data_IF_001975688445
#
_entry.id   IF_001975688445
#
_cell.length_a   1.000
_cell.length_b   1.000
_cell.length_c   1.000
_cell.angle_alpha   90.00
_cell.angle_beta   90.00
_cell.angle_gamma   90.00
#
_symmetry.space_group_name_H-M   'P 1'
#
loop_
_entity.id
_entity.type
_entity.pdbx_description
1 polymer ?
#
# COMPACT_ATOMS: atom_id res chain seq x y z
N UNK A 1 -16.25 -40.74 -38.90
CA UNK A 1 -17.07 -40.49 -37.68
C UNK A 1 -15.57 -40.51 -36.91
N UNK A 2 -14.43 -40.05 -36.87
CA UNK A 2 -13.20 -40.38 -35.61
C UNK A 2 -12.37 -39.12 -35.67
N UNK A 3 -12.11 -37.67 -36.15
CA UNK A 3 -10.85 -37.33 -36.02
C UNK A 3 -11.66 -35.81 -34.93
N UNK A 4 -13.11 -35.70 -35.18
CA UNK A 4 -13.64 -34.05 -34.88
C UNK A 4 -13.76 -34.45 -33.11
N UNK A 5 -14.15 -35.70 -32.53
CA UNK A 5 -14.16 -36.36 -31.07
C UNK A 5 -13.15 -36.35 -30.60
N UNK A 6 -11.87 -36.45 -31.15
CA UNK A 6 -10.76 -36.51 -30.85
C UNK A 6 -10.09 -34.92 -30.09
N UNK A 7 -10.12 -34.07 -31.16
CA UNK A 7 -9.86 -32.87 -30.77
C UNK A 7 -10.84 -32.26 -29.75
N UNK A 8 -12.09 -32.16 -29.83
CA UNK A 8 -12.51 -31.73 -28.12
C UNK A 8 -11.93 -32.48 -27.10
N UNK A 9 -11.58 -33.68 -27.39
CA UNK A 9 -10.71 -34.82 -25.44
C UNK A 9 -9.85 -34.10 -25.54
N UNK A 10 -8.73 -33.21 -26.39
CA UNK A 10 -7.81 -33.03 -25.93
C UNK A 10 -7.78 -31.48 -25.84
N UNK A 11 -8.55 -30.61 -25.88
CA UNK A 11 -8.62 -28.83 -26.27
C UNK A 11 -9.34 -28.75 -24.69
N UNK A 12 -9.90 -29.45 -23.91
CA UNK A 12 -10.28 -29.18 -22.30
C UNK A 12 -8.90 -28.99 -21.48
N UNK A 13 -7.97 -30.44 -21.29
CA UNK A 13 -6.66 -30.36 -20.22
C UNK A 13 -5.69 -29.09 -20.86
N UNK A 14 -6.02 -28.93 -21.95
CA UNK A 14 -4.68 -27.51 -22.87
C UNK A 14 -5.27 -26.07 -22.24
N UNK A 15 -6.72 -26.05 -22.02
CA UNK A 15 -7.39 -24.97 -21.73
C UNK A 15 -7.36 -24.71 -20.48
N UNK A 16 -7.34 -25.55 -19.52
CA UNK A 16 -7.33 -25.98 -17.86
C UNK A 16 -5.54 -25.79 -17.42
N UNK A 17 -4.92 -25.72 -18.36
CA UNK A 17 -3.19 -25.92 -17.75
C UNK A 17 -3.11 -24.21 -18.29
N UNK A 18 -3.73 -23.74 -19.40
CA UNK A 18 -3.66 -22.35 -19.98
C UNK A 18 -3.86 -20.93 -18.81
N UNK A 19 -5.25 -21.70 -18.38
CA UNK A 19 -5.68 -20.61 -16.93
C UNK A 19 -5.30 -20.86 -15.92
N UNK A 20 -4.57 -22.13 -15.14
CA UNK A 20 -3.76 -22.57 -14.45
C UNK A 20 -2.22 -21.57 -14.30
N UNK A 21 -1.67 -21.01 -15.88
CA UNK A 21 -0.51 -20.43 -16.20
C UNK A 21 -1.32 -19.13 -15.88
N UNK A 22 -1.77 -18.91 -15.82
CA UNK A 22 -2.13 -17.32 -16.06
C UNK A 22 -3.45 -16.55 -14.74
N UNK A 23 -2.78 -17.39 -13.97
CA UNK A 23 -2.60 -16.85 -12.45
C UNK A 23 -1.68 -15.12 -12.37
N UNK A 24 -2.70 -14.16 -12.46
CA UNK A 24 -1.88 -13.13 -12.13
C UNK A 24 -1.14 -13.19 -11.30
N UNK A 25 0.35 -12.47 -11.60
CA UNK A 25 1.04 -11.51 -10.71
C UNK A 25 0.41 -10.46 -9.87
N UNK A 26 -0.42 -10.85 -8.54
CA UNK A 26 -1.28 -9.86 -7.99
C UNK A 26 -0.21 -8.91 -7.76
N UNK A 27 0.05 -7.84 -8.48
CA UNK A 27 0.82 -6.67 -7.57
C UNK A 27 0.39 -6.42 -6.01
N UNK A 28 1.14 -7.35 -5.31
CA UNK A 28 1.02 -7.33 -3.51
C UNK A 28 0.80 -5.84 -3.81
N UNK A 29 -0.78 -5.10 -3.12
CA UNK A 29 -0.84 -3.65 -3.14
C UNK A 29 -0.75 -3.30 -1.70
N UNK A 30 0.00 -2.46 -1.37
CA UNK A 30 0.13 -1.46 -0.18
C UNK A 30 -1.45 -1.59 0.37
N UNK A 31 -2.01 -1.66 1.31
CA UNK A 31 -3.13 -1.37 1.87
C UNK A 31 -3.40 -0.04 2.55
N UNK A 32 -4.31 0.74 2.50
CA UNK A 32 -4.44 2.04 3.12
C UNK A 32 -5.31 1.66 4.25
N UNK A 33 -5.12 2.43 5.54
CA UNK A 33 -5.39 1.94 7.18
C UNK A 33 -6.08 3.33 7.15
N UNK A 34 -5.88 4.35 6.80
CA UNK A 34 -6.46 5.46 7.49
C UNK A 34 -5.45 6.96 6.95
N UNK A 35 -6.09 7.44 7.21
CA UNK A 35 -5.56 9.20 7.14
C UNK A 35 -5.87 10.24 8.19
N UNK A 36 -5.29 11.42 8.01
CA UNK A 36 -5.21 12.17 9.27
C UNK A 36 -4.79 13.57 8.89
N UNK A 37 -5.28 14.53 9.73
CA UNK A 37 -4.56 15.76 9.75
C UNK A 37 -3.51 16.11 10.94
N UNK A 38 -2.71 17.50 10.79
CA UNK A 38 -2.48 17.64 11.89
C UNK A 38 -1.33 18.58 11.39
N UNK A 39 -1.38 20.12 11.95
CA UNK A 39 -0.60 21.36 11.77
C UNK A 39 -1.02 21.51 10.20
N UNK A 40 0.12 21.88 9.82
CA UNK A 40 -0.09 22.53 7.75
C UNK A 40 -0.29 20.94 6.62
N UNK A 41 -0.13 19.93 7.61
CA UNK A 41 -0.12 18.32 6.62
C UNK A 41 -1.50 17.18 6.96
N UNK A 42 -1.22 16.92 5.90
CA UNK A 42 -2.06 15.68 6.00
C UNK A 42 -1.81 14.15 5.99
N UNK A 43 -1.80 13.34 6.05
CA UNK A 43 -1.14 12.15 6.06
C UNK A 43 -2.22 11.04 5.46
N UNK A 44 -1.26 9.76 4.76
CA UNK A 44 -2.49 8.51 4.82
C UNK A 44 -1.32 7.77 5.57
N UNK A 45 -1.61 6.89 6.13
CA UNK A 45 -1.44 5.40 6.16
C UNK A 45 -0.95 4.10 5.91
N UNK A 46 -0.34 3.60 5.24
CA UNK A 46 -0.56 2.44 4.53
C UNK A 46 0.12 1.51 5.34
N UNK A 47 -0.43 0.51 4.89
CA UNK A 47 0.57 -1.30 5.41
C UNK A 47 1.37 -2.09 3.78
N UNK A 48 1.85 -2.42 3.97
CA UNK A 48 2.61 -3.45 3.02
C UNK A 48 1.35 -4.34 3.26
N UNK A 49 1.48 -5.66 2.21
CA UNK A 49 0.56 -5.99 2.04
C UNK A 49 0.43 -7.44 2.73
N UNK A 50 1.96 -8.13 3.37
CA UNK A 50 2.13 -8.88 4.27
C UNK A 50 1.74 -8.29 5.52
N UNK A 51 1.50 -7.03 5.66
CA UNK A 51 0.78 -6.52 6.96
C UNK A 51 2.13 -6.41 8.19
N UNK A 52 3.56 -6.51 7.68
CA UNK A 52 4.69 -6.27 8.06
C UNK A 52 5.13 -5.07 8.47
N UNK A 53 4.70 -4.12 7.89
CA UNK A 53 5.75 -2.86 8.07
C UNK A 53 4.10 -1.49 7.40
N UNK A 54 4.08 -0.51 7.59
CA UNK A 54 3.90 0.58 7.61
C UNK A 54 4.30 1.96 7.32
N UNK A 55 3.85 2.63 6.73
CA UNK A 55 4.34 4.06 6.49
C UNK A 55 3.25 5.15 5.75
N UNK A 56 3.81 6.09 5.58
CA UNK A 56 2.72 7.24 5.71
C UNK A 56 3.40 7.92 3.79
N UNK A 57 2.26 8.51 3.72
CA UNK A 57 2.07 9.63 2.63
C UNK A 57 1.71 10.92 2.83
N UNK A 58 2.50 11.92 3.34
CA UNK A 58 2.34 13.06 3.76
C UNK A 58 2.21 14.48 2.72
N UNK A 59 1.52 15.42 2.66
CA UNK A 59 1.73 16.33 1.53
C UNK A 59 1.20 17.60 2.58
N UNK A 60 1.16 18.75 2.61
CA UNK A 60 1.01 20.10 2.62
C UNK A 60 -0.67 20.06 2.78
N UNK A 61 -1.43 20.73 3.54
CA UNK A 61 -3.08 20.40 3.21
C UNK A 61 -3.45 21.71 2.42
N UNK A 62 -2.41 22.52 1.59
CA UNK A 62 -2.70 23.16 0.51
C UNK A 62 -2.40 22.64 -0.85
N UNK A 63 -1.71 21.76 -0.35
CA UNK A 63 -1.50 20.54 -1.62
C UNK A 63 -2.20 20.17 -2.41
N UNK A 64 -2.56 20.63 -3.87
CA UNK A 64 -3.56 19.72 -4.57
C UNK A 64 -2.66 18.35 -4.91
N UNK A 65 -3.98 17.27 -4.01
CA UNK A 65 -3.79 15.68 -3.85
C UNK A 65 -3.16 15.04 -5.79
N UNK A 66 -3.89 16.14 -6.68
CA UNK A 66 -4.11 15.25 -7.83
C UNK A 66 -2.49 15.80 -8.51
N UNK A 67 -2.44 16.84 -7.95
CA UNK A 67 -1.17 17.03 -8.71
C UNK A 67 0.71 17.18 -8.10
N UNK A 68 0.56 17.98 -6.40
CA UNK A 68 1.35 17.59 -5.33
C UNK A 68 1.64 16.45 -5.30
N UNK A 69 3.40 16.08 -5.21
CA UNK A 69 3.93 15.12 -4.97
C UNK A 69 3.39 14.69 -3.19
N UNK A 70 3.20 13.51 -2.98
CA UNK A 70 3.23 13.18 -1.84
C UNK A 70 4.79 13.15 -1.31
N UNK A 71 5.45 13.36 -0.08
CA UNK A 71 6.50 12.37 0.68
C UNK A 71 6.29 11.36 1.51
N UNK A 72 6.70 10.12 0.69
CA UNK A 72 7.09 9.06 1.19
C UNK A 72 7.79 8.59 2.63
N UNK A 73 7.37 8.11 3.72
CA UNK A 73 8.26 7.97 4.54
C UNK A 73 9.24 6.68 4.68
N UNK A 74 9.88 6.88 5.55
CA UNK A 74 10.33 5.18 5.58
C UNK A 74 9.28 4.07 6.47
N UNK A 75 9.37 2.99 6.37
CA UNK A 75 8.69 2.19 7.27
C UNK A 75 8.79 2.05 8.77
N UNK A 76 7.56 1.60 8.95
CA UNK A 76 7.42 1.19 10.48
C UNK A 76 7.17 -0.17 10.95
N UNK A 77 7.50 -0.40 12.04
CA UNK A 77 7.07 -1.53 12.60
C UNK A 77 5.55 -1.75 13.30
N UNK A 78 5.27 -0.29 13.24
CA UNK A 78 3.60 -0.58 13.48
C UNK A 78 2.86 1.14 13.11
N UNK A 79 1.76 0.92 12.97
CA UNK A 79 0.32 2.10 12.88
C UNK A 79 0.84 3.28 14.04
N UNK A 80 1.43 2.51 15.35
CA UNK A 80 1.10 3.93 16.01
C UNK A 80 3.14 4.14 15.77
N UNK A 81 3.74 3.38 15.88
CA UNK A 81 5.09 3.69 15.53
C UNK A 81 5.09 5.35 14.48
N UNK A 82 4.49 5.10 13.13
CA UNK A 82 4.34 5.94 12.06
C UNK A 82 3.58 7.15 12.39
N UNK A 83 2.44 7.14 12.95
CA UNK A 83 1.64 8.34 13.77
C UNK A 83 2.35 9.15 14.89
N UNK A 84 3.16 8.43 15.49
CA UNK A 84 4.26 9.16 16.28
C UNK A 84 5.30 9.75 15.78
N UNK A 85 5.53 9.17 14.71
CA UNK A 85 6.60 9.98 13.57
C UNK A 85 6.09 11.47 13.03
N UNK A 86 4.57 11.11 12.52
CA UNK A 86 3.71 12.21 12.08
C UNK A 86 3.44 13.37 13.29
N UNK A 87 3.31 13.02 14.16
CA UNK A 87 2.94 14.12 15.66
C UNK A 87 3.84 14.41 15.93
N UNK A 88 5.25 14.30 15.42
CA UNK A 88 6.63 14.93 16.19
C UNK A 88 7.07 15.62 15.41
N UNK A 89 6.77 15.23 13.53
CA UNK A 89 7.77 16.10 12.94
C UNK A 89 6.91 17.00 11.89
N UNK A 90 5.69 16.47 11.87
CA UNK A 90 4.83 17.91 10.82
C UNK A 90 3.56 18.28 11.48
N UNK A 91 2.77 17.43 12.89
CA UNK A 91 1.84 18.19 13.61
C UNK A 91 2.25 19.07 15.08
N UNK A 92 3.37 19.24 14.86
CA UNK A 92 3.98 19.87 15.98
C UNK A 92 3.56 19.66 17.18
N UNK A 93 3.83 18.48 17.47
CA UNK A 93 2.98 18.02 19.06
C UNK A 93 3.90 17.83 19.72
N UNK A 94 4.38 18.08 21.12
CA UNK A 94 5.13 17.60 21.82
C UNK A 94 5.18 16.47 22.67
N UNK A 95 4.93 15.04 22.42
CA UNK A 95 4.50 14.08 22.94
C UNK A 95 5.82 13.51 23.62
N UNK A 96 5.88 12.66 24.71
CA UNK A 96 7.02 12.06 25.57
C UNK A 96 7.69 11.15 24.46
N UNK A 97 6.75 10.61 23.77
CA UNK A 97 7.54 10.05 22.72
C UNK A 97 8.45 10.48 21.82
N UNK A 98 8.70 12.17 20.87
CA UNK A 98 9.23 12.77 20.32
C UNK A 98 10.85 12.54 20.87
N UNK A 99 11.58 12.46 19.63
CA UNK A 99 12.97 12.63 20.35
C UNK A 99 13.03 14.09 20.58
N UNK A 100 13.66 13.87 21.70
CA UNK A 100 13.95 15.45 22.63
C UNK A 100 14.98 17.18 21.82
N UNK A 101 15.41 16.35 20.46
CA UNK A 101 16.42 17.38 20.26
C UNK A 101 16.45 17.02 18.99
N UNK A 102 16.60 18.11 17.74
CA UNK A 102 16.99 18.38 16.70
C UNK A 102 17.77 19.76 17.07
#
# INVERSE_FOLDING_TARGET
>A
MKTSQLLKIALVPILAISTLLSISNTALADYLRGEGRGGDYIYELWSTDDGSSYYLKIWSDKANPKKDPSSKTRSFKSSREALIYFDCNYAGKSLPECPKNR
#
